data_IF_046726162913
#
_entry.id   IF_046726162913
#
_cell.length_a   1.000
_cell.length_b   1.000
_cell.length_c   1.000
_cell.angle_alpha   90.00
_cell.angle_beta   90.00
_cell.angle_gamma   90.00
#
_symmetry.space_group_name_H-M   'P 1'
#
loop_
_entity.id
_entity.type
_entity.pdbx_description
1 polymer ?
#
# COMPACT_ATOMS: atom_id res chain seq x y z
N UNK A 1 -8.39 -4.35 -3.92
CA UNK A 1 -8.55 -2.70 -4.20
C UNK A 1 -9.57 -1.90 -5.22
N UNK A 2 -9.42 -2.87 -6.50
CA UNK A 2 -10.37 -2.26 -7.70
C UNK A 2 -11.38 -1.98 -7.27
N UNK A 3 -12.25 -3.13 -7.25
CA UNK A 3 -13.58 -3.85 -6.58
C UNK A 3 -14.43 -2.50 -5.56
N UNK A 4 -13.51 -2.38 -4.54
CA UNK A 4 -13.65 -1.80 -3.03
C UNK A 4 -13.68 -0.32 -3.85
N UNK A 5 -12.63 0.19 -4.35
CA UNK A 5 -12.90 1.77 -5.18
C UNK A 5 -14.35 1.78 -5.50
N UNK A 6 -14.55 1.13 -7.21
CA UNK A 6 -15.67 1.31 -7.59
C UNK A 6 -16.51 1.57 -7.09
N UNK A 7 -16.65 -0.04 -5.25
CA UNK A 7 -18.02 0.01 -4.79
C UNK A 7 -18.23 1.53 -4.16
N UNK A 8 -16.96 1.68 -3.71
CA UNK A 8 -16.78 2.75 -2.70
C UNK A 8 -17.50 4.79 -3.14
N UNK A 9 -17.01 4.35 -4.81
CA UNK A 9 -16.69 6.05 -5.97
C UNK A 9 -18.66 6.91 -5.65
N UNK A 10 -19.91 5.77 -5.18
CA UNK A 10 -21.14 6.81 -4.79
C UNK A 10 -20.90 6.99 -4.04
N UNK A 11 -20.21 6.46 -3.09
CA UNK A 11 -20.36 7.25 -1.37
C UNK A 11 -19.04 8.20 -1.46
N UNK A 12 -18.82 8.76 -2.15
CA UNK A 12 -17.91 10.03 -2.57
C UNK A 12 -16.83 9.62 -2.18
N UNK A 13 -16.30 8.15 -1.92
CA UNK A 13 -14.93 8.15 -1.71
C UNK A 13 -13.37 7.93 -3.13
N UNK A 14 -12.33 8.79 -2.94
CA UNK A 14 -12.07 8.00 -3.92
C UNK A 14 -10.87 7.58 -3.63
N UNK A 15 -9.93 7.02 -4.37
CA UNK A 15 -8.98 5.94 -4.34
C UNK A 15 -7.90 6.23 -5.70
N UNK A 16 -6.53 6.66 -4.94
CA UNK A 16 -5.38 6.55 -5.90
C UNK A 16 -4.45 5.30 -5.68
N UNK A 17 -3.43 5.16 -6.65
CA UNK A 17 -2.13 4.51 -6.38
C UNK A 17 -0.94 5.14 -6.71
N UNK A 18 -0.29 5.36 -5.63
CA UNK A 18 1.22 5.75 -5.59
C UNK A 18 2.45 4.61 -6.13
N UNK A 19 2.29 5.07 -7.46
CA UNK A 19 3.84 4.13 -7.97
C UNK A 19 4.87 4.65 -7.24
N UNK A 20 5.69 3.77 -6.24
CA UNK A 20 7.07 4.19 -5.49
C UNK A 20 7.99 3.41 -6.44
N UNK A 21 9.27 3.13 -5.26
CA UNK A 21 9.84 2.42 -5.70
C UNK A 21 9.94 0.65 -5.47
N UNK A 22 10.49 0.12 -6.08
CA UNK A 22 10.65 -1.39 -6.56
C UNK A 22 10.71 -1.91 -4.97
N UNK A 23 9.98 -2.90 -4.82
CA UNK A 23 10.03 -3.53 -3.62
C UNK A 23 10.97 -4.10 -3.24
N UNK A 24 11.04 -5.26 -3.98
CA UNK A 24 12.08 -6.32 -4.90
C UNK A 24 12.40 -5.69 -6.45
N UNK A 25 13.35 -5.12 -6.17
CA UNK A 25 14.30 -4.93 -7.87
C UNK A 25 15.14 -5.77 -7.98
N UNK A 26 14.82 -6.45 -9.45
CA UNK A 26 15.20 -7.62 -10.04
C UNK A 26 15.87 -7.04 -11.17
N UNK A 27 16.33 -8.14 -11.94
CA UNK A 27 16.45 -7.80 -13.35
C UNK A 27 15.82 -7.21 -14.64
N UNK A 28 14.70 -7.70 -14.46
CA UNK A 28 13.05 -7.18 -15.36
C UNK A 28 12.76 -5.82 -14.77
N UNK A 29 12.86 -5.80 -13.55
CA UNK A 29 12.50 -4.88 -12.83
C UNK A 29 13.31 -4.11 -11.88
N UNK A 30 14.38 -3.62 -12.32
CA UNK A 30 15.85 -2.78 -11.72
C UNK A 30 15.28 -1.70 -10.94
N UNK A 31 16.26 -1.53 -9.89
CA UNK A 31 15.69 0.11 -9.19
C UNK A 31 15.95 1.23 -10.14
N UNK A 32 15.28 2.04 -9.94
CA UNK A 32 14.82 3.42 -11.19
C UNK A 32 16.35 4.41 -10.92
N UNK A 33 16.90 4.93 -12.19
CA UNK A 33 17.82 5.46 -12.55
C UNK A 33 17.53 6.82 -12.78
N UNK A 34 16.63 6.94 -14.08
CA UNK A 34 16.14 7.99 -14.56
C UNK A 34 14.30 7.81 -14.13
N UNK A 35 13.52 9.27 -14.34
CA UNK A 35 11.86 8.90 -14.48
C UNK A 35 11.14 8.52 -15.11
N UNK A 36 12.16 8.42 -16.76
CA UNK A 36 11.51 7.57 -18.28
C UNK A 36 11.36 6.25 -18.02
N UNK A 37 12.16 5.24 -17.19
CA UNK A 37 12.48 4.24 -16.56
C UNK A 37 11.07 3.75 -15.34
N UNK A 38 10.76 4.94 -14.42
CA UNK A 38 10.15 4.74 -14.12
C UNK A 38 8.56 4.81 -14.35
N UNK A 39 8.56 6.22 -14.98
CA UNK A 39 7.00 6.33 -15.60
C UNK A 39 6.59 4.78 -16.83
N UNK A 40 8.42 4.32 -17.35
CA UNK A 40 7.33 3.17 -18.26
C UNK A 40 7.00 1.95 -17.15
N UNK A 41 8.15 1.60 -15.84
CA UNK A 41 7.36 0.91 -15.05
C UNK A 41 6.37 0.59 -14.68
N UNK A 42 5.93 2.18 -13.84
CA UNK A 42 4.44 2.06 -14.05
C UNK A 42 3.16 1.88 -14.91
N UNK A 43 3.92 1.90 -15.77
CA UNK A 43 2.56 1.69 -17.35
C UNK A 43 2.91 0.32 -17.16
N UNK A 44 3.59 -0.53 -17.41
CA UNK A 44 3.85 -1.93 -17.23
C UNK A 44 2.86 -2.65 -16.08
N UNK A 45 3.39 -2.08 -15.18
CA UNK A 45 2.65 -2.15 -13.69
C UNK A 45 0.71 -2.54 -14.19
N UNK A 46 0.61 -0.99 -14.16
CA UNK A 46 -0.69 -0.86 -14.50
C UNK A 46 -1.28 -1.35 -15.31
N UNK A 47 -0.93 -1.86 -16.81
CA UNK A 47 -1.32 -3.13 -17.75
C UNK A 47 -1.54 -4.21 -16.96
N UNK A 48 -0.50 -4.85 -16.36
CA UNK A 48 -0.07 -6.00 -15.80
C UNK A 48 -0.99 -6.39 -14.77
N UNK A 49 -1.61 -6.03 -14.08
CA UNK A 49 -2.15 -5.82 -12.90
C UNK A 49 -3.47 -5.14 -13.15
N UNK A 50 -3.52 -5.01 -14.28
CA UNK A 50 -5.19 -4.31 -14.82
C UNK A 50 -5.65 -3.41 -13.78
N UNK A 51 -4.77 -2.53 -13.33
CA UNK A 51 -5.24 -1.16 -12.19
C UNK A 51 -5.82 0.17 -13.16
N UNK A 52 -7.34 0.28 -12.55
CA UNK A 52 -8.39 1.24 -13.08
C UNK A 52 -8.09 2.50 -12.17
N UNK A 53 -7.91 2.52 -10.75
CA UNK A 53 -7.46 3.23 -10.48
C UNK A 53 -6.18 4.59 -10.81
N UNK A 54 -6.45 5.87 -11.14
CA UNK A 54 -5.46 7.02 -11.13
C UNK A 54 -4.34 6.36 -10.44
N UNK A 55 -3.42 6.36 -11.18
CA UNK A 55 -1.64 6.05 -10.66
C UNK A 55 -1.00 6.93 -10.36
N UNK A 56 -0.34 7.59 -9.55
CA UNK A 56 0.64 8.74 -9.54
C UNK A 56 1.77 7.80 -9.59
N UNK A 57 2.71 8.96 -9.85
CA UNK A 57 4.03 8.54 -9.97
C UNK A 57 4.67 8.97 -8.79
N UNK A 58 5.68 8.44 -7.70
CA UNK A 58 5.94 9.60 -7.11
C UNK A 58 7.65 10.22 -7.91
N UNK A 59 8.37 11.24 -7.06
CA UNK A 59 9.32 11.54 -7.36
C UNK A 59 10.62 10.49 -7.60
N UNK A 60 11.58 10.47 -8.72
CA UNK A 60 12.52 9.78 -8.53
C UNK A 60 13.44 9.17 -7.84
N UNK A 61 13.56 9.98 -6.48
CA UNK A 61 14.21 10.22 -4.73
C UNK A 61 13.15 9.37 -4.50
N UNK A 62 11.83 9.68 -4.12
CA UNK A 62 11.18 9.17 -3.55
C UNK A 62 10.72 10.28 -2.52
N UNK A 63 10.49 11.20 -2.63
CA UNK A 63 10.01 12.50 -1.48
C UNK A 63 8.50 11.97 -0.76
N UNK A 64 7.32 11.09 -2.03
CA UNK A 64 6.16 10.69 -1.00
C UNK A 64 6.38 9.61 -0.48
N UNK A 65 7.42 8.59 -0.99
CA UNK A 65 7.37 7.41 -0.66
C UNK A 65 7.81 6.87 0.92
N UNK A 66 9.52 8.22 1.20
CA UNK A 66 9.86 8.69 2.48
C UNK A 66 8.78 8.93 3.53
N UNK A 67 8.45 10.50 2.80
CA UNK A 67 7.18 11.13 3.86
C UNK A 67 6.49 10.44 4.00
N UNK A 68 5.84 9.30 3.47
CA UNK A 68 5.03 8.84 4.15
C UNK A 68 5.16 7.22 4.68
N UNK A 69 6.36 7.38 4.94
CA UNK A 69 6.49 5.77 5.99
C UNK A 69 7.63 4.32 5.33
N UNK A 70 7.98 4.82 3.85
CA UNK A 70 8.63 4.18 2.87
C UNK A 70 8.75 2.41 3.27
N UNK A 71 7.90 2.01 3.51
CA UNK A 71 7.56 0.43 3.71
C UNK A 71 6.50 0.09 1.89
N UNK A 72 6.78 -0.96 1.60
CA UNK A 72 6.25 -1.19 0.38
C UNK A 72 4.98 -1.61 0.68
N UNK A 73 3.78 -1.15 -0.55
CA UNK A 73 2.26 -1.40 -0.80
C UNK A 73 1.63 -1.23 0.95
N UNK A 74 2.21 0.25 1.72
CA UNK A 74 1.57 1.26 2.62
C UNK A 74 -0.20 1.62 1.77
N UNK A 75 -0.92 1.22 2.91
CA UNK A 75 -2.18 2.37 2.76
C UNK A 75 -2.00 3.20 3.83
N UNK A 76 -3.00 4.66 3.26
CA UNK A 76 -3.28 5.52 3.95
C UNK A 76 -4.80 5.97 3.51
N UNK A 77 -5.66 6.34 4.55
CA UNK A 77 -6.77 7.60 4.14
C UNK A 77 -6.70 8.85 4.74
N UNK A 78 -7.54 9.52 4.19
CA UNK A 78 -7.38 10.95 4.57
C UNK A 78 -8.78 11.29 4.26
N UNK A 79 -9.20 12.19 5.42
CA UNK A 79 -10.43 13.03 5.45
C UNK A 79 -10.36 13.93 4.12
N UNK A 80 -11.94 14.88 3.94
CA UNK A 80 -11.57 15.80 2.98
C UNK A 80 -11.01 17.02 3.45
N UNK A 81 -10.48 17.28 4.68
CA UNK A 81 -9.61 18.28 5.44
C UNK A 81 -7.99 17.98 5.01
N UNK A 82 -7.72 16.71 4.23
CA UNK A 82 -6.22 16.28 4.25
C UNK A 82 -5.47 15.71 4.90
N UNK A 83 -6.35 15.07 6.52
CA UNK A 83 -6.05 14.49 7.78
C UNK A 83 -6.21 13.44 7.70
N UNK A 84 -4.98 12.76 7.83
CA UNK A 84 -4.82 11.50 7.91
C UNK A 84 -5.20 10.74 9.37
N UNK A 85 -6.89 9.98 8.50
CA UNK A 85 -7.52 9.18 9.60
C UNK A 85 -7.11 7.49 9.64
N UNK A 86 -6.16 7.09 8.58
CA UNK A 86 -6.05 5.42 8.91
C UNK A 86 -5.00 5.45 8.14
N UNK A 87 -4.12 4.62 8.95
CA UNK A 87 -2.47 4.14 8.23
C UNK A 87 -2.53 2.94 8.56
N UNK A 88 -2.09 2.26 7.61
CA UNK A 88 -1.81 0.38 7.22
C UNK A 88 0.01 0.22 6.88
N UNK A 89 0.97 0.00 7.31
CA UNK A 89 2.26 -0.39 7.17
C UNK A 89 1.91 -1.51 5.62
N UNK A 90 1.07 -2.14 5.88
CA UNK A 90 0.62 -2.91 4.61
C UNK A 90 -0.88 -2.62 3.80
N UNK A 91 -0.75 -2.95 3.02
CA UNK A 91 -2.44 -2.75 2.41
C UNK A 91 -3.40 -4.64 2.32
N UNK A 92 -4.30 -4.40 3.06
CA UNK A 92 -5.43 -5.26 3.50
C UNK A 92 -6.70 -4.88 3.43
N UNK A 93 -7.25 -5.09 2.21
CA UNK A 93 -8.57 -5.24 1.38
C UNK A 93 -9.83 -4.75 2.25
N UNK A 94 -9.73 -6.03 3.41
CA UNK A 94 -10.78 -6.16 4.43
C UNK A 94 -10.79 -5.16 5.39
N UNK A 95 -9.21 -4.85 6.05
CA UNK A 95 -8.78 -3.86 6.51
C UNK A 95 -9.28 -2.59 6.80
N UNK A 96 -9.37 -2.09 4.97
CA UNK A 96 -9.60 -0.82 4.57
C UNK A 96 -10.71 -0.49 4.33
N UNK A 97 -11.74 -1.53 3.71
CA UNK A 97 -13.05 -1.40 3.91
C UNK A 97 -13.72 -1.26 4.62
N UNK A 98 -13.45 -2.04 6.22
CA UNK A 98 -13.82 -1.69 7.34
C UNK A 98 -13.23 -0.24 8.20
N UNK A 99 -12.42 0.29 7.97
CA UNK A 99 -12.01 1.29 8.07
C UNK A 99 -12.65 2.47 7.54
N UNK A 100 -13.42 2.32 6.37
CA UNK A 100 -13.85 3.72 5.19
C UNK A 100 -15.14 3.61 5.53
N UNK A 101 -16.12 2.23 5.93
CA UNK A 101 -17.30 1.75 6.49
C UNK A 101 -17.28 2.50 7.56
N UNK A 102 -16.64 2.11 8.21
CA UNK A 102 -17.01 2.90 9.84
C UNK A 102 -16.68 4.45 9.75
N UNK A 103 -16.00 4.97 9.06
CA UNK A 103 -15.78 6.13 9.13
C UNK A 103 -17.35 6.79 7.86
N UNK A 104 -17.64 6.64 7.37
CA UNK A 104 -18.89 6.51 6.51
C UNK A 104 -19.87 6.71 7.48
N UNK A 105 -19.94 5.72 8.10
CA UNK A 105 -21.00 5.60 9.49
C UNK A 105 -20.61 6.69 10.65
N UNK A 106 -19.88 7.10 11.16
CA UNK A 106 -18.87 7.97 11.97
C UNK A 106 -19.49 9.24 11.46
N UNK A 107 -19.68 9.61 10.15
CA UNK A 107 -19.67 10.92 9.63
C UNK A 107 -21.43 10.91 9.29
N UNK A 108 -22.08 10.19 8.64
CA UNK A 108 -23.58 10.12 9.44
C UNK A 108 -24.13 9.95 10.76
N UNK A 109 -23.65 9.04 11.54
CA UNK A 109 -23.64 9.31 12.75
C UNK A 109 -23.61 10.67 13.47
N UNK A 110 -22.76 11.74 13.23
CA UNK A 110 -22.23 12.87 13.51
C UNK A 110 -23.40 13.88 12.72
N UNK A 111 -23.83 14.01 11.75
CA UNK A 111 -24.60 14.71 11.07
C UNK A 111 -25.75 14.75 11.45
N UNK A 112 -25.93 13.17 11.96
CA UNK A 112 -27.42 13.20 12.48
C UNK A 112 -28.01 13.26 13.84
N UNK A 113 -26.88 13.21 14.93
CA UNK A 113 -26.45 13.61 16.28
C UNK A 113 -26.34 14.68 16.00
N UNK A 114 -27.59 15.21 17.92
CA UNK A 114 -26.65 16.46 18.35
C UNK A 114 -25.87 16.54 19.12
N UNK A 115 -24.91 15.37 19.59
CA UNK A 115 -24.20 15.25 20.02
C UNK A 115 -22.89 15.27 19.84
N UNK A 116 -21.85 16.21 20.48
CA UNK A 116 -20.12 16.52 20.70
C UNK A 116 -19.53 15.07 20.38
N UNK A 117 -18.78 14.99 19.88
CA UNK A 117 -17.97 13.79 19.16
C UNK A 117 -17.06 14.77 19.19
N UNK A 118 -15.39 14.01 19.87
CA UNK A 118 -14.19 14.09 20.40
C UNK A 118 -13.23 13.02 19.42
N UNK A 119 -12.61 13.60 18.49
CA UNK A 119 -11.48 12.97 18.02
C UNK A 119 -10.74 12.42 19.26
N UNK A 120 -10.31 10.83 18.85
CA UNK A 120 -9.45 10.13 19.60
C UNK A 120 -8.17 9.15 18.92
N UNK A 121 -7.28 8.80 18.68
CA UNK A 121 -5.93 7.97 17.89
C UNK A 121 -5.54 6.73 18.72
N UNK A 122 -5.87 5.78 17.65
CA UNK A 122 -5.60 4.67 18.03
C UNK A 122 -4.48 3.69 17.48
N UNK A 123 -3.64 2.99 18.10
CA UNK A 123 -2.81 1.77 17.44
C UNK A 123 -3.36 0.65 17.41
N UNK A 124 -3.10 -0.28 16.36
CA UNK A 124 -3.90 -0.92 16.63
C UNK A 124 -3.02 -2.49 15.51
N UNK A 125 -2.91 -3.36 16.07
CA UNK A 125 -1.82 -4.67 15.37
C UNK A 125 -2.93 -5.69 15.19
N UNK A 126 -3.00 -5.54 13.44
CA UNK A 126 -3.89 -6.72 12.88
C UNK A 126 -3.32 -7.45 12.04
N UNK A 127 -4.22 -8.78 12.14
CA UNK A 127 -3.28 -10.24 11.18
C UNK A 127 -4.33 -10.08 9.82
N UNK A 128 -3.31 -10.65 8.56
CA UNK A 128 -4.02 -11.07 7.38
C UNK A 128 -3.47 -12.68 7.07
N UNK A 129 -4.17 -13.13 6.72
CA UNK A 129 -3.42 -14.26 5.89
C UNK A 129 -1.86 -14.19 5.08
N UNK A 130 -1.55 -14.80 5.52
CA UNK A 130 -0.46 -15.11 4.53
C UNK A 130 -0.53 -15.57 3.76
N UNK A 131 -0.01 -15.33 2.32
CA UNK A 131 0.15 -15.96 1.10
C UNK A 131 1.56 -16.26 0.33
N UNK A 132 2.19 -17.32 0.67
CA UNK A 132 3.97 -17.40 0.56
C UNK A 132 3.82 -17.64 -1.27
N UNK A 133 3.32 -18.53 -1.58
CA UNK A 133 3.57 -18.84 -3.22
C UNK A 133 2.87 -17.42 -3.88
N UNK A 134 2.09 -16.61 -4.17
CA UNK A 134 1.61 -15.51 -4.12
C UNK A 134 3.26 -14.84 -4.51
N UNK A 135 3.58 -14.52 -3.23
CA UNK A 135 4.84 -13.46 -2.38
C UNK A 135 5.74 -14.30 -3.30
N UNK A 136 5.93 -15.61 -3.75
CA UNK A 136 7.13 -15.87 -4.36
C UNK A 136 6.68 -15.81 -5.59
N UNK A 137 5.78 -16.01 -6.49
CA UNK A 137 5.46 -15.85 -7.91
C UNK A 137 5.56 -14.33 -8.39
N UNK A 138 5.35 -13.45 -7.26
CA UNK A 138 5.64 -12.46 -7.39
C UNK A 138 7.72 -11.49 -7.45
N UNK A 139 8.36 -12.64 -6.97
CA UNK A 139 9.44 -12.44 -6.69
C UNK A 139 10.20 -12.71 -8.09
N UNK A 140 9.75 -13.91 -8.07
CA UNK A 140 10.34 -14.39 -9.47
C UNK A 140 9.59 -13.88 -10.82
N UNK A 141 8.90 -12.77 -10.62
CA UNK A 141 8.22 -12.38 -11.88
C UNK A 141 9.50 -10.88 -12.18
N UNK A 142 9.78 -10.64 -11.00
CA UNK A 142 11.01 -9.21 -10.80
C UNK A 142 12.24 -9.64 -11.80
N UNK A 143 12.91 -11.60 -11.16
CA UNK A 143 13.71 -11.85 -11.61
C UNK A 143 14.52 -12.60 -10.62
N UNK A 144 15.54 -13.82 -11.05
CA UNK A 144 16.68 -14.39 -10.27
C UNK A 144 17.00 -13.72 -9.16
N UNK A 145 17.33 -12.36 -9.35
CA UNK A 145 18.04 -11.52 -8.51
C UNK A 145 17.31 -11.03 -7.36
N UNK A 146 15.66 -11.29 -7.79
CA UNK A 146 15.02 -10.82 -6.66
C UNK A 146 14.77 -11.77 -5.76
N UNK A 147 14.57 -13.38 -6.04
CA UNK A 147 14.36 -14.28 -5.06
C UNK A 147 15.55 -14.85 -4.41
N UNK A 148 16.90 -14.27 -5.12
CA UNK A 148 18.13 -14.68 -4.33
C UNK A 148 18.45 -13.49 -3.10
N UNK A 149 17.77 -12.62 -3.31
CA UNK A 149 18.23 -11.84 -2.43
C UNK A 149 16.85 -11.84 -1.08
N UNK A 150 16.17 -12.16 -1.25
CA UNK A 150 14.72 -12.87 -0.56
C UNK A 150 15.45 -13.89 0.58
N UNK A 151 15.75 -15.41 -0.61
CA UNK A 151 16.27 -16.09 0.58
C UNK A 151 18.00 -15.81 1.31
N UNK A 152 18.60 -14.65 0.55
CA UNK A 152 19.62 -14.34 1.76
C UNK A 152 19.24 -13.56 2.95
N UNK A 153 18.48 -12.90 2.80
CA UNK A 153 17.72 -11.87 3.60
C UNK A 153 17.14 -13.13 4.82
N UNK A 154 16.41 -13.68 4.47
CA UNK A 154 15.56 -14.70 5.22
C UNK A 154 16.70 -15.66 5.71
N UNK A 155 17.33 -16.04 5.18
CA UNK A 155 18.73 -16.66 5.87
C UNK A 155 19.41 -16.02 7.44
N UNK A 156 19.25 -14.67 7.14
CA UNK A 156 20.35 -13.41 7.81
C UNK A 156 18.78 -13.57 9.49
N UNK A 157 17.92 -13.23 8.77
CA UNK A 157 16.84 -13.35 10.45
C UNK A 157 16.96 -14.69 11.10
N UNK A 158 16.88 -15.67 10.41
CA UNK A 158 17.26 -16.82 11.22
C UNK A 158 18.07 -16.97 12.02
N UNK A 159 19.33 -16.51 11.39
CA UNK A 159 20.51 -16.69 12.52
C UNK A 159 20.40 -15.69 13.46
N UNK A 160 19.67 -14.54 13.22
CA UNK A 160 19.94 -13.34 14.45
C UNK A 160 18.97 -13.59 15.75
N UNK A 161 17.27 -14.46 15.01
CA UNK A 161 16.59 -15.18 16.02
C UNK A 161 17.67 -16.61 16.78
N UNK A 162 18.21 -16.83 16.58
CA UNK A 162 18.84 -17.74 17.09
C UNK A 162 20.27 -17.80 18.13
N UNK A 163 20.39 -15.96 17.93
CA UNK A 163 21.24 -15.81 18.86
C UNK A 163 20.67 -15.19 20.01
N UNK A 164 19.37 -14.63 20.16
CA UNK A 164 18.51 -14.54 21.51
C UNK A 164 18.15 -16.27 22.20
#
# INVERSE_FOLDING_TARGET
MERLAEELRPHNVASIFVYTHEAHPGEYYPHHTSFEQKMAHARAFKELFKVQRPILVDSLDGACHRAYGGMPNMSWIFDRRGRPVYKANWTDVASIESAIRGLLDMVEQRRSSRRMMSPFVVHRLEYRPNDPEAFMRGLERNGPKAVAEFAAQTERWRRQVKKE
#
